data_IF_308674188968
#
_entry.id   IF_308674188968
#
_cell.length_a   1.000
_cell.length_b   1.000
_cell.length_c   1.000
_cell.angle_alpha   90.00
_cell.angle_beta   90.00
_cell.angle_gamma   90.00
#
_symmetry.space_group_name_H-M   'P 1'
#
loop_
_entity.id
_entity.type
_entity.pdbx_description
1 polymer ?
#
# COMPACT_ATOMS: atom_id res chain seq x y z
N UNK A 1 5.72 -4.60 10.83
CA UNK A 1 5.21 -5.22 9.85
C UNK A 1 7.10 -5.88 9.43
N UNK A 2 6.73 -6.70 8.78
CA UNK A 2 8.21 -7.49 7.93
C UNK A 2 8.47 -6.23 6.82
N UNK A 3 9.61 -5.84 6.90
CA UNK A 3 10.19 -5.06 5.78
C UNK A 3 9.89 -5.34 4.10
N UNK A 4 9.28 -4.45 3.89
CA UNK A 4 8.66 -4.82 2.33
C UNK A 4 9.88 -4.60 1.63
N UNK A 5 10.37 -5.58 0.69
CA UNK A 5 11.49 -6.35 0.27
C UNK A 5 11.27 -5.61 -1.30
N UNK A 6 11.74 -5.21 -2.06
CA UNK A 6 11.22 -4.44 -3.33
C UNK A 6 12.17 -4.80 -4.20
N UNK A 7 12.28 -5.49 -5.21
CA UNK A 7 12.94 -6.13 -6.47
C UNK A 7 12.84 -5.39 -7.50
N UNK A 8 13.74 -4.53 -7.53
CA UNK A 8 13.63 -3.41 -9.30
C UNK A 8 15.00 -3.68 -9.78
N UNK A 9 15.09 -4.51 -11.09
CA UNK A 9 15.59 -4.06 -12.25
C UNK A 9 15.79 -3.93 -13.80
N UNK A 10 15.90 -3.01 -14.24
CA UNK A 10 15.80 -1.74 -15.66
C UNK A 10 16.26 -2.74 -16.59
N UNK A 11 17.35 -3.66 -16.35
CA UNK A 11 17.78 -4.51 -17.68
C UNK A 11 16.79 -5.20 -18.00
N UNK A 12 15.78 -5.86 -17.26
CA UNK A 12 14.87 -7.36 -17.51
C UNK A 12 13.44 -7.13 -17.19
N UNK A 13 13.37 -5.53 -16.42
CA UNK A 13 12.14 -5.31 -16.26
C UNK A 13 11.44 -6.18 -15.65
N UNK A 14 12.50 -6.30 -13.74
CA UNK A 14 12.31 -7.04 -12.54
C UNK A 14 11.86 -6.31 -12.25
N UNK A 15 10.78 -6.22 -11.58
CA UNK A 15 9.74 -5.60 -10.75
C UNK A 15 8.35 -6.06 -9.95
N UNK A 16 9.52 -6.89 -8.62
CA UNK A 16 8.87 -8.07 -7.85
C UNK A 16 9.07 -7.04 -6.26
N UNK A 17 7.79 -7.17 -5.37
CA UNK A 17 8.18 -7.58 -3.90
C UNK A 17 8.00 -8.65 -3.20
N UNK A 18 8.24 -8.55 -1.92
CA UNK A 18 8.10 -9.65 -0.82
C UNK A 18 6.77 -9.34 0.07
N UNK A 19 5.45 -10.60 0.07
CA UNK A 19 4.46 -10.30 0.80
C UNK A 19 4.31 -10.98 1.56
N UNK A 20 4.46 -11.02 3.15
CA UNK A 20 4.11 -12.18 3.89
C UNK A 20 2.45 -12.53 3.42
N UNK A 21 2.09 -13.51 3.06
CA UNK A 21 0.71 -14.23 3.01
C UNK A 21 0.15 -14.69 3.99
N UNK A 22 0.43 -14.98 5.30
CA UNK A 22 0.32 -15.57 6.23
C UNK A 22 -0.75 -15.16 7.32
N UNK A 23 -0.95 -13.39 6.79
CA UNK A 23 -1.83 -12.23 7.68
C UNK A 23 -3.21 -12.66 7.07
N UNK A 24 -3.83 -13.04 6.26
CA UNK A 24 -4.46 -12.84 4.69
C UNK A 24 -3.99 -12.54 3.44
N UNK A 25 -4.44 -13.07 2.41
CA UNK A 25 -4.37 -12.54 0.98
C UNK A 25 -5.92 -12.73 0.07
N UNK A 26 -5.34 -12.04 -0.62
CA UNK A 26 -6.34 -12.13 -2.02
C UNK A 26 -5.22 -12.24 -3.27
N UNK A 27 -5.99 -13.55 -3.72
CA UNK A 27 -5.08 -13.19 -5.84
C UNK A 27 -5.87 -13.48 -6.79
N UNK A 28 -5.76 -12.70 -8.08
CA UNK A 28 -6.80 -12.74 -8.87
C UNK A 28 -6.58 -14.33 -9.23
N UNK A 29 -7.06 -15.33 -9.91
CA UNK A 29 -7.34 -16.58 -9.98
C UNK A 29 -6.14 -16.99 -10.96
N UNK A 30 -6.33 -15.86 -11.94
CA UNK A 30 -5.19 -15.71 -13.79
C UNK A 30 -3.97 -16.21 -13.28
N UNK A 31 -3.43 -15.19 -11.98
CA UNK A 31 -2.04 -15.14 -10.95
C UNK A 31 -1.76 -16.84 -10.53
N UNK A 32 -2.74 -17.42 -9.92
CA UNK A 32 -2.73 -18.90 -9.41
C UNK A 32 -1.85 -19.79 -11.06
N UNK A 33 -3.16 -19.38 -12.33
CA UNK A 33 -3.19 -20.58 -13.16
C UNK A 33 -1.74 -20.23 -13.96
N UNK A 34 -1.17 -18.97 -13.61
CA UNK A 34 -0.07 -18.67 -14.15
C UNK A 34 1.28 -19.05 -13.54
N UNK A 35 1.35 -18.83 -12.39
CA UNK A 35 2.41 -20.26 -11.52
C UNK A 35 2.43 -21.48 -11.90
N UNK A 36 1.31 -22.03 -11.88
CA UNK A 36 1.28 -23.40 -12.23
C UNK A 36 1.62 -24.07 -13.71
N UNK A 37 1.12 -22.95 -14.60
CA UNK A 37 1.38 -23.17 -15.93
C UNK A 37 3.44 -22.60 -15.70
N UNK A 38 3.94 -21.71 -15.27
CA UNK A 38 5.33 -21.73 -15.33
C UNK A 38 6.39 -22.54 -14.75
N UNK A 39 5.71 -23.61 -13.85
CA UNK A 39 6.04 -24.70 -13.56
C UNK A 39 6.68 -25.82 -14.07
N UNK A 40 5.91 -25.49 -15.80
CA UNK A 40 6.63 -26.78 -16.95
C UNK A 40 7.39 -26.55 -17.68
N UNK A 41 8.08 -25.01 -17.32
CA UNK A 41 8.30 -24.23 -18.34
C UNK A 41 9.56 -23.24 -17.70
N UNK A 42 9.86 -23.57 -16.01
CA UNK A 42 11.06 -22.98 -15.51
C UNK A 42 11.51 -23.87 -14.67
N UNK A 43 13.00 -23.42 -13.92
CA UNK A 43 13.91 -24.19 -13.22
C UNK A 43 12.89 -24.11 -11.79
N UNK A 44 11.83 -23.93 -11.03
CA UNK A 44 11.25 -24.37 -10.42
C UNK A 44 11.03 -25.83 -9.81
N UNK A 45 12.07 -26.32 -9.21
CA UNK A 45 11.74 -27.43 -8.80
C UNK A 45 10.83 -27.93 -8.13
N UNK A 46 10.11 -29.16 -8.11
CA UNK A 46 8.70 -30.41 -7.07
C UNK A 46 8.64 -29.51 -5.92
N UNK A 47 10.05 -29.27 -5.08
CA UNK A 47 10.23 -29.59 -3.79
C UNK A 47 10.10 -28.15 -3.59
N UNK A 48 10.28 -26.93 -4.59
CA UNK A 48 10.14 -25.83 -4.00
C UNK A 48 8.28 -25.19 -3.65
N UNK A 49 7.94 -25.96 -4.23
CA UNK A 49 5.90 -25.93 -3.98
C UNK A 49 5.83 -25.93 -2.73
N UNK A 50 6.61 -26.54 -1.75
CA UNK A 50 6.35 -26.67 -0.56
C UNK A 50 6.72 -25.09 0.32
N UNK A 51 7.42 -24.59 -0.03
CA UNK A 51 8.06 -23.04 0.75
C UNK A 51 6.71 -21.97 -0.64
N UNK A 52 6.07 -22.54 -1.50
CA UNK A 52 5.55 -21.49 -2.74
C UNK A 52 4.89 -20.51 -1.87
N UNK A 53 4.35 -20.13 -0.27
CA UNK A 53 4.23 -19.04 -0.38
C UNK A 53 5.23 -17.96 -0.01
N UNK A 54 6.19 -18.26 0.45
CA UNK A 54 7.48 -17.67 0.31
C UNK A 54 7.95 -16.97 -1.06
N UNK A 55 7.63 -18.06 -2.33
CA UNK A 55 7.84 -17.62 -3.53
C UNK A 55 7.01 -16.78 -4.24
N UNK A 56 5.88 -16.54 -4.28
CA UNK A 56 4.76 -16.80 -4.85
C UNK A 56 4.82 -14.92 -5.11
N UNK A 57 4.98 -14.16 -4.17
CA UNK A 57 4.85 -13.18 -4.71
C UNK A 57 5.88 -12.39 -5.27
N UNK A 58 7.06 -12.26 -4.77
CA UNK A 58 8.16 -12.39 -5.74
C UNK A 58 8.15 -13.04 -7.43
N UNK A 59 7.47 -14.07 -6.96
CA UNK A 59 7.30 -14.86 -8.82
C UNK A 59 6.45 -14.22 -9.59
N UNK A 60 5.52 -13.78 -9.14
CA UNK A 60 4.39 -13.18 -10.01
C UNK A 60 5.32 -11.73 -10.87
N UNK A 61 6.39 -11.55 -10.49
CA UNK A 61 7.20 -10.29 -11.14
C UNK A 61 6.06 -9.07 -11.18
N UNK A 62 5.46 -8.77 -9.83
CA UNK A 62 4.88 -7.53 -10.02
C UNK A 62 4.88 -7.48 -8.51
N UNK A 63 4.65 -6.48 -7.75
CA UNK A 63 4.26 -5.37 -6.86
C UNK A 63 3.65 -5.88 -5.61
N UNK A 64 3.56 -6.22 -4.25
CA UNK A 64 2.04 -6.88 -3.88
C UNK A 64 1.41 -5.27 -3.32
N UNK A 65 -0.27 -5.27 -2.88
CA UNK A 65 -0.77 -4.72 -2.64
C UNK A 65 -1.07 -4.96 -1.27
N UNK A 66 -0.13 -3.80 -0.20
CA UNK A 66 -0.68 -4.53 0.84
C UNK A 66 -1.86 -3.22 2.15
N UNK A 67 -2.57 -3.72 2.16
CA UNK A 67 -3.16 -3.27 2.99
C UNK A 67 -3.28 -3.44 4.73
N UNK A 68 -3.24 -2.78 5.37
CA UNK A 68 -2.66 -2.27 7.41
C UNK A 68 -4.40 -2.65 7.59
N UNK A 69 -4.75 -3.72 8.27
CA UNK A 69 -5.55 -4.08 9.17
C UNK A 69 -5.28 -4.65 10.65
N UNK A 70 -6.26 -4.64 11.76
CA UNK A 70 -6.10 -5.32 12.58
C UNK A 70 -6.19 -7.02 12.51
N UNK A 71 -5.79 -7.45 11.38
CA UNK A 71 -6.13 -9.30 11.58
C UNK A 71 -4.95 -9.98 11.98
N UNK A 72 -5.06 -10.66 12.87
CA UNK A 72 -4.30 -11.88 13.49
C UNK A 72 -3.60 -12.46 12.57
N UNK A 73 -2.53 -12.84 12.37
CA UNK A 73 -1.56 -13.41 11.56
C UNK A 73 -2.13 -14.55 11.89
N UNK A 74 -2.53 -15.55 10.58
CA UNK A 74 -2.85 -17.09 11.05
C UNK A 74 -1.89 -18.03 11.98
N UNK A 75 -2.66 -19.02 12.02
CA UNK A 75 -1.04 -19.42 13.89
C UNK A 75 -0.69 -20.73 12.01
N UNK A 76 0.53 -20.67 12.87
CA UNK A 76 1.36 -20.98 11.89
C UNK A 76 2.53 -22.37 12.50
N UNK A 77 1.97 -22.62 13.65
CA UNK A 77 2.52 -24.07 14.40
C UNK A 77 3.02 -25.21 13.06
N UNK A 78 2.12 -25.17 12.31
CA UNK A 78 2.76 -26.43 11.48
C UNK A 78 3.37 -25.66 9.55
N UNK A 79 3.37 -24.73 9.81
CA UNK A 79 3.95 -23.87 8.52
C UNK A 79 5.77 -24.70 8.82
N UNK A 80 5.86 -24.58 6.79
CA UNK A 80 7.49 -25.15 6.53
C UNK A 80 8.61 -24.24 7.32
N UNK A 81 7.65 -23.03 7.51
CA UNK A 81 9.26 -22.95 8.78
C UNK A 81 9.23 -22.76 9.89
N UNK A 82 8.87 -23.56 10.77
CA UNK A 82 8.27 -23.72 11.99
C UNK A 82 8.68 -24.92 12.44
N UNK A 83 9.33 -25.71 11.87
CA UNK A 83 9.65 -27.15 12.43
C UNK A 83 10.99 -26.77 12.93
N UNK A 84 11.27 -26.71 14.16
CA UNK A 84 12.91 -27.14 14.21
C UNK A 84 14.05 -25.96 14.66
N UNK A 85 13.24 -24.73 14.32
CA UNK A 85 14.37 -23.71 13.79
C UNK A 85 13.79 -22.51 14.80
N UNK A 86 14.86 -21.92 15.46
CA UNK A 86 14.78 -20.83 16.46
C UNK A 86 15.05 -19.72 16.19
N UNK A 87 15.22 -19.51 14.53
CA UNK A 87 15.16 -18.37 13.63
C UNK A 87 14.30 -19.00 13.10
N UNK A 88 12.80 -18.53 12.59
CA UNK A 88 11.69 -18.82 11.58
C UNK A 88 12.18 -17.48 10.58
N UNK A 89 12.97 -16.30 10.57
CA UNK A 89 12.68 -15.39 9.76
C UNK A 89 14.16 -15.53 9.04
N UNK A 90 15.58 -16.03 9.38
CA UNK A 90 16.34 -16.75 8.44
C UNK A 90 15.86 -17.51 7.41
N UNK A 91 15.06 -18.15 7.68
CA UNK A 91 14.26 -19.64 6.29
C UNK A 91 13.53 -18.58 5.03
N UNK A 92 12.73 -17.72 5.93
CA UNK A 92 12.00 -16.78 4.87
C UNK A 92 12.64 -15.87 4.01
N UNK A 93 13.62 -15.27 4.96
CA UNK A 93 14.63 -14.88 4.16
C UNK A 93 15.73 -15.04 2.88
N UNK A 94 15.68 -16.41 3.08
CA UNK A 94 16.65 -17.46 2.40
C UNK A 94 15.45 -17.65 0.82
N UNK A 95 14.59 -17.76 1.15
CA UNK A 95 14.02 -18.18 0.23
C UNK A 95 13.22 -16.93 -0.61
N UNK A 96 13.15 -15.67 -0.51
CA UNK A 96 13.02 -14.87 -0.68
C UNK A 96 14.13 -14.05 -1.65
N UNK A 97 15.59 -14.49 -1.08
CA UNK A 97 16.59 -14.41 -2.26
C UNK A 97 16.54 -15.24 -3.19
N UNK A 98 17.06 -17.01 -2.78
CA UNK A 98 16.52 -17.92 -4.01
C UNK A 98 15.48 -17.37 -5.30
N UNK A 99 14.16 -16.78 -4.45
CA UNK A 99 13.49 -16.80 -5.42
C UNK A 99 13.42 -15.74 -6.23
N UNK A 100 13.88 -14.51 -5.70
CA UNK A 100 14.55 -13.00 -6.17
C UNK A 100 15.42 -13.84 -7.63
N UNK A 101 16.51 -14.50 -7.13
CA UNK A 101 17.57 -15.10 -8.10
C UNK A 101 17.09 -15.71 -9.25
N UNK A 102 16.32 -16.67 -8.97
CA UNK A 102 15.46 -17.38 -9.93
C UNK A 102 14.72 -16.82 -11.18
N UNK A 103 14.24 -15.93 -10.25
CA UNK A 103 13.39 -14.83 -11.41
C UNK A 103 14.04 -13.77 -12.08
N UNK A 104 15.18 -13.48 -11.27
CA UNK A 104 15.83 -12.39 -12.71
C UNK A 104 16.72 -14.39 -13.23
N UNK A 105 17.50 -14.79 -13.12
CA UNK A 105 17.71 -15.96 -13.94
C UNK A 105 16.72 -16.78 -14.89
N UNK A 106 15.25 -16.76 -15.01
CA UNK A 106 14.22 -16.76 -15.47
C UNK A 106 14.34 -15.77 -16.69
N UNK A 107 13.99 -14.47 -16.19
CA UNK A 107 13.81 -13.08 -17.09
C UNK A 107 15.28 -12.86 -18.13
N UNK A 108 16.17 -12.97 -17.88
CA UNK A 108 17.35 -13.65 -18.51
C UNK A 108 17.10 -14.41 -19.82
N UNK A 109 16.21 -15.39 -19.47
CA UNK A 109 16.21 -16.38 -20.58
C UNK A 109 15.62 -15.48 -21.83
N UNK A 110 15.86 -15.41 -22.86
CA UNK A 110 15.54 -15.12 -24.51
C UNK A 110 14.30 -16.16 -24.46
N UNK A 111 13.06 -15.37 -23.95
CA UNK A 111 11.52 -16.25 -24.55
C UNK A 111 11.20 -15.77 -26.20
N UNK A 112 11.91 -15.05 -26.63
CA UNK A 112 11.29 -14.50 -28.05
C UNK A 112 12.06 -15.42 -28.91
N UNK A 113 12.46 -16.71 -28.87
CA UNK A 113 12.81 -18.03 -29.52
C UNK A 113 11.59 -18.81 -29.14
N UNK A 114 10.70 -18.87 -28.74
CA UNK A 114 9.45 -19.73 -28.19
C UNK A 114 8.37 -19.19 -28.21
N UNK A 115 8.41 -17.60 -28.35
CA UNK A 115 6.89 -16.61 -28.65
C UNK A 115 5.93 -16.86 -27.61
N UNK A 116 6.53 -17.45 -26.54
CA UNK A 116 5.91 -17.64 -25.27
C UNK A 116 6.52 -17.38 -23.95
N UNK A 117 6.84 -15.73 -23.41
CA UNK A 117 7.00 -15.72 -22.25
C UNK A 117 5.98 -16.24 -21.52
N UNK A 118 6.61 -16.59 -20.15
CA UNK A 118 5.81 -17.19 -18.99
C UNK A 118 5.23 -16.11 -17.97
N UNK A 119 6.11 -14.93 -18.24
CA UNK A 119 6.83 -13.68 -17.03
C UNK A 119 5.46 -12.23 -17.90
N UNK A 120 5.33 -12.00 -17.18
CA UNK A 120 4.35 -10.81 -16.85
C UNK A 120 5.65 -9.83 -17.11
N UNK A 121 6.25 -8.54 -17.82
CA UNK A 121 7.12 -7.45 -17.45
C UNK A 121 6.66 -6.47 -17.79
N UNK A 122 5.95 -6.26 -17.83
CA UNK A 122 5.04 -4.64 -17.30
C UNK A 122 4.49 -4.79 -16.04
N UNK A 123 4.66 -3.54 -15.52
CA UNK A 123 4.24 -3.07 -14.32
C UNK A 123 2.40 -3.55 -13.99
N UNK A 124 1.78 -3.78 -13.47
CA UNK A 124 0.31 -3.93 -13.39
C UNK A 124 -0.33 -2.89 -13.04
N UNK A 125 -1.48 -2.08 -13.91
CA UNK A 125 -2.11 -1.16 -13.21
C UNK A 125 -2.74 -1.96 -11.95
N UNK A 126 -3.53 -0.41 -10.69
CA UNK A 126 -2.00 0.70 -10.82
C UNK A 126 -0.86 0.55 -10.49
N UNK A 127 -0.21 1.66 -10.90
CA UNK A 127 1.10 1.80 -10.84
C UNK A 127 1.48 1.71 -9.53
N UNK A 128 2.37 1.86 -8.93
CA UNK A 128 3.12 2.01 -7.32
C UNK A 128 2.96 3.06 -6.79
N UNK A 129 2.97 4.38 -8.19
CA UNK A 129 3.00 5.42 -7.70
C UNK A 129 1.16 5.87 -7.22
N UNK A 130 0.63 5.46 -8.22
CA UNK A 130 -1.04 5.51 -7.84
C UNK A 130 -1.86 4.57 -7.13
N UNK A 131 -1.31 4.02 -6.04
CA UNK A 131 -1.10 2.90 -4.99
C UNK A 131 -1.88 3.77 -3.62
N UNK A 132 -2.48 4.84 -3.97
CA UNK A 132 -2.83 5.43 -1.93
C UNK A 132 -3.68 4.33 -1.26
N UNK A 133 -4.16 3.43 -1.56
CA UNK A 133 -5.40 2.64 -0.58
C UNK A 133 -4.23 2.16 0.31
N UNK A 134 -4.69 2.42 2.04
CA UNK A 134 -3.52 2.01 2.72
C UNK A 134 -4.11 1.04 4.02
N UNK A 135 -5.75 1.44 4.56
CA UNK A 135 -6.32 0.87 5.17
C UNK A 135 -7.91 0.56 4.96
N UNK A 136 -8.74 -0.58 5.53
CA UNK A 136 -9.97 -0.53 5.58
C UNK A 136 -10.29 0.30 6.71
N UNK A 137 -11.48 1.02 6.75
CA UNK A 137 -12.97 1.70 7.59
C UNK A 137 -13.02 0.60 8.96
N UNK A 138 -13.19 0.59 9.95
CA UNK A 138 -13.58 -0.10 10.91
C UNK A 138 -14.65 -0.63 10.68
N UNK A 139 -15.75 -0.01 9.76
CA UNK A 139 -17.05 -0.29 9.47
C UNK A 139 -17.51 -1.02 8.35
N UNK A 140 -15.96 -1.24 7.51
CA UNK A 140 -15.83 -1.83 5.98
C UNK A 140 -16.76 -1.21 4.78
N UNK A 141 -16.84 0.22 4.88
CA UNK A 141 -17.37 1.01 3.99
C UNK A 141 -16.98 1.58 3.64
N UNK A 142 -15.70 1.92 3.63
CA UNK A 142 -14.76 3.04 2.88
C UNK A 142 -13.49 2.18 3.20
N UNK A 143 -12.58 2.55 2.92
CA UNK A 143 -10.90 2.65 2.52
C UNK A 143 -9.96 3.73 2.74
N UNK A 144 -9.56 3.89 3.78
CA UNK A 144 -8.67 5.24 4.15
C UNK A 144 -7.15 5.34 2.84
N UNK A 145 -7.01 6.37 2.04
CA UNK A 145 -5.92 6.50 0.90
C UNK A 145 -5.39 7.52 1.54
N UNK A 146 -3.91 7.66 1.09
CA UNK A 146 -2.87 8.75 1.43
C UNK A 146 -2.27 8.71 0.03
N UNK A 147 -1.54 9.55 -0.27
CA UNK A 147 -0.57 9.82 -1.37
C UNK A 147 1.09 9.37 -0.29
N UNK A 148 0.60 9.52 1.02
CA UNK A 148 2.09 9.76 1.75
C UNK A 148 2.72 8.46 2.37
N UNK A 149 3.59 8.15 1.58
CA UNK A 149 4.30 6.59 1.95
C UNK A 149 5.66 7.09 2.50
N UNK A 150 5.45 6.88 3.76
CA UNK A 150 6.66 6.39 4.52
C UNK A 150 7.85 5.78 3.82
N UNK A 151 7.60 4.70 3.29
CA UNK A 151 8.57 3.62 2.50
C UNK A 151 8.87 4.54 1.25
N UNK A 152 10.77 4.29 0.92
CA UNK A 152 11.62 5.21 -0.38
C UNK A 152 10.43 4.19 -1.33
N UNK A 153 10.75 5.43 -2.21
CA UNK A 153 10.10 4.63 -3.82
C UNK A 153 11.13 3.26 -4.11
N UNK A 154 9.94 2.25 -4.64
CA UNK A 154 10.51 0.96 -4.63
C UNK A 154 11.88 0.76 -6.13
N UNK A 155 11.89 2.60 -7.07
CA UNK A 155 13.00 2.66 -7.85
C UNK A 155 13.83 2.24 -6.87
N UNK A 156 14.54 3.74 -5.67
CA UNK A 156 15.79 3.98 -5.09
C UNK A 156 16.04 2.81 -4.53
N UNK A 157 15.27 1.33 -4.52
CA UNK A 157 15.61 -0.08 -3.89
C UNK A 157 16.08 -0.92 -5.13
N UNK A 158 17.24 -0.80 -5.20
CA UNK A 158 17.84 -1.72 -6.62
C UNK A 158 18.20 -2.51 -5.90
N UNK A 159 17.72 -3.61 -6.79
CA UNK A 159 18.43 -5.09 -6.47
C UNK A 159 20.05 -5.71 -7.68
N UNK A 160 21.16 -5.51 -6.64
CA UNK A 160 22.40 -5.29 -7.72
C UNK A 160 22.55 -6.54 -7.45
N UNK A 161 21.99 -7.64 -7.13
CA UNK A 161 22.58 -9.36 -6.66
C UNK A 161 23.51 -9.31 -6.17
N UNK A 162 24.70 -8.16 -5.67
CA UNK A 162 25.28 -8.62 -4.62
C UNK A 162 25.18 -8.76 -3.05
N UNK A 163 23.85 -9.02 -3.01
CA UNK A 163 23.68 -9.25 -1.92
C UNK A 163 23.60 -10.53 -1.43
N UNK A 164 24.75 -10.87 -0.50
CA UNK A 164 24.98 -12.27 -0.34
C UNK A 164 24.28 -12.74 0.77
N UNK A 165 24.60 -11.91 1.77
CA UNK A 165 23.63 -12.71 3.10
C UNK A 165 22.59 -11.73 3.81
N UNK A 166 21.49 -11.85 4.72
CA UNK A 166 20.44 -11.28 5.30
C UNK A 166 20.63 -10.33 5.61
N UNK A 167 22.03 -10.35 6.43
CA UNK A 167 22.33 -8.79 7.40
C UNK A 167 22.90 -8.13 6.36
N UNK A 168 23.51 -8.26 5.19
CA UNK A 168 23.86 -7.18 3.91
C UNK A 168 22.65 -6.14 3.86
N UNK A 169 21.51 -7.00 3.52
CA UNK A 169 20.47 -6.56 3.03
C UNK A 169 19.79 -5.62 3.85
N UNK A 170 19.65 -5.92 5.59
CA UNK A 170 18.85 -5.97 6.39
C UNK A 170 19.81 -4.36 6.61
N UNK A 171 21.07 -3.87 6.57
CA UNK A 171 21.83 -2.89 6.92
C UNK A 171 22.01 -1.98 5.73
N UNK A 172 21.63 -2.35 4.38
CA UNK A 172 21.48 -1.52 3.41
C UNK A 172 19.32 -1.03 3.23
N UNK A 173 18.99 -1.88 4.09
CA UNK A 173 17.22 -1.37 4.07
C UNK A 173 17.27 -0.25 5.59
N UNK A 174 18.12 -0.79 6.85
CA UNK A 174 18.33 -0.03 7.63
C UNK A 174 18.81 1.20 6.96
N UNK A 175 19.53 1.65 6.34
CA UNK A 175 20.52 3.12 6.12
C UNK A 175 18.91 3.91 5.89
N UNK A 176 17.86 3.31 4.58
CA UNK A 176 16.87 4.45 4.60
C UNK A 176 15.71 4.88 5.85
N UNK A 177 15.77 6.23 5.55
CA UNK A 177 14.81 6.38 6.42
C UNK A 177 12.83 6.23 6.48
N UNK A 178 13.02 5.21 7.22
CA UNK A 178 11.61 4.93 7.70
C UNK A 178 10.98 4.04 8.81
N UNK A 179 9.64 3.98 8.96
CA UNK A 179 9.19 3.92 10.96
C UNK A 179 9.52 2.45 11.31
N UNK A 180 10.23 2.47 12.33
CA UNK A 180 10.23 1.28 13.78
C UNK A 180 8.85 0.41 13.74
N UNK A 181 9.09 -0.68 14.07
CA UNK A 181 8.14 -1.24 14.50
C UNK A 181 7.19 -0.57 15.42
N UNK A 182 7.72 0.22 16.65
CA UNK A 182 6.97 0.39 17.53
C UNK A 182 6.58 1.94 17.02
N UNK A 183 6.69 2.63 16.03
CA UNK A 183 5.73 3.63 15.44
C UNK A 183 4.33 3.16 14.75
N UNK A 184 4.66 1.87 13.67
CA UNK A 184 3.71 1.48 13.30
C UNK A 184 2.91 1.05 14.63
N UNK A 185 3.13 -0.06 15.64
CA UNK A 185 2.30 -0.11 16.33
C UNK A 185 1.04 1.31 16.96
N UNK A 186 1.67 2.39 17.02
CA UNK A 186 1.13 3.60 17.91
C UNK A 186 0.68 4.33 16.46
N UNK A 187 1.09 3.98 15.29
CA UNK A 187 0.72 5.78 13.97
C UNK A 187 0.40 5.26 13.19
N UNK A 188 -0.15 3.93 12.68
CA UNK A 188 -0.45 3.04 11.63
C UNK A 188 -1.38 3.77 10.62
N UNK A 189 -1.79 3.63 9.49
CA UNK A 189 -2.31 4.08 8.39
C UNK A 189 -4.17 3.70 8.88
N UNK A 190 -4.38 2.40 9.71
CA UNK A 190 -5.47 1.82 10.48
C UNK A 190 -6.08 3.06 11.28
N UNK A 191 -5.45 3.77 12.20
CA UNK A 191 -5.69 4.70 13.14
C UNK A 191 -6.70 5.81 12.81
N UNK A 192 -6.60 6.18 11.08
CA UNK A 192 -7.61 7.28 10.63
C UNK A 192 -8.74 7.37 10.54
N UNK A 193 -8.79 5.78 10.64
CA UNK A 193 -10.29 5.03 10.30
C UNK A 193 -10.93 4.11 11.17
N UNK A 194 -10.22 3.80 12.61
CA UNK A 194 -10.62 2.60 12.90
C UNK A 194 -11.49 3.25 14.43
N UNK A 195 -12.53 4.69 14.77
CA UNK A 195 -13.43 4.81 15.47
C UNK A 195 -12.60 5.02 16.65
N UNK A 196 -11.72 4.93 17.20
CA UNK A 196 -10.77 5.33 18.37
C UNK A 196 -9.96 6.63 18.16
N UNK A 197 -11.05 7.87 19.03
CA UNK A 197 -10.24 9.21 19.07
C UNK A 197 -9.20 9.29 19.72
N UNK A 198 -8.67 8.45 20.21
CA UNK A 198 -7.16 8.02 20.91
C UNK A 198 -5.88 7.61 20.44
N UNK A 199 -6.25 6.83 19.07
CA UNK A 199 -5.26 6.68 18.29
C UNK A 199 -5.34 7.19 17.08
N UNK A 200 -4.20 7.39 16.38
CA UNK A 200 -3.88 8.70 14.93
C UNK A 200 -2.98 7.68 13.99
N UNK A 201 -3.16 8.16 12.95
CA UNK A 201 -2.13 8.02 11.78
C UNK A 201 -1.25 9.21 11.95
N UNK A 202 0.25 8.82 11.75
CA UNK A 202 0.86 10.11 11.55
C UNK A 202 1.54 9.24 10.43
N UNK A 203 2.18 10.70 9.22
CA UNK A 203 2.15 10.54 7.96
C UNK A 203 3.96 10.19 8.15
N UNK A 204 4.90 10.26 8.81
CA UNK A 204 6.13 10.48 9.21
C UNK A 204 7.07 11.68 8.51
N UNK A 205 6.68 11.54 7.44
CA UNK A 205 7.33 12.28 6.56
C UNK A 205 6.61 13.65 6.44
N UNK A 206 7.05 14.82 6.14
CA UNK A 206 6.11 16.34 6.19
C UNK A 206 5.84 16.04 4.75
N UNK A 207 4.61 16.35 4.70
CA UNK A 207 3.41 16.52 3.97
C UNK A 207 3.87 17.44 2.78
N UNK A 208 4.33 17.21 1.51
CA UNK A 208 4.33 18.33 0.73
C UNK A 208 3.45 18.50 -0.56
N UNK A 209 3.69 19.67 -1.45
CA UNK A 209 2.20 20.66 -2.05
C UNK A 209 2.22 19.13 -3.20
N UNK A 210 0.74 18.69 -3.38
CA UNK A 210 0.26 17.77 -3.88
C UNK A 210 0.07 16.47 -3.24
N UNK A 211 0.62 16.61 -1.80
CA UNK A 211 0.15 15.54 -1.31
C UNK A 211 -1.25 15.41 -0.98
N UNK A 212 -1.97 14.34 -0.44
CA UNK A 212 -3.16 14.21 -0.20
C UNK A 212 -3.29 12.83 0.80
N UNK A 213 -4.97 12.92 1.66
CA UNK A 213 -5.51 12.07 2.01
C UNK A 213 -7.01 12.11 1.83
N UNK A 214 -7.56 10.97 2.24
CA UNK A 214 -9.10 10.50 1.98
C UNK A 214 -9.87 9.32 1.98
N UNK A 215 -10.93 9.53 1.82
CA UNK A 215 -11.48 8.07 1.46
C UNK A 215 -12.01 7.79 0.06
N UNK A 216 -12.01 6.04 -0.07
CA UNK A 216 -12.43 5.44 -1.43
C UNK A 216 -13.74 4.49 -0.18
N UNK A 217 -14.81 5.00 -1.37
CA UNK A 217 -15.88 4.29 -0.29
C UNK A 217 -16.15 2.85 -1.25
N UNK A 218 -17.04 1.93 -0.61
CA UNK A 218 -16.93 0.46 -1.50
C UNK A 218 -18.44 1.05 -2.05
N UNK A 219 -19.64 1.53 -1.47
CA UNK A 219 -20.82 1.97 -2.50
C UNK A 219 -20.69 3.62 -2.65
N UNK A 220 -20.90 4.07 -3.69
CA UNK A 220 -21.13 5.71 -3.74
C UNK A 220 -21.62 6.32 -3.35
N UNK A 221 -21.43 7.33 -2.42
CA UNK A 221 -22.19 8.02 -1.87
C UNK A 221 -22.59 9.46 -1.70
N UNK A 222 -23.54 10.45 -1.49
CA UNK A 222 -23.33 11.83 -1.55
C UNK A 222 -22.94 12.43 -0.54
N UNK A 223 -21.76 12.84 -0.57
CA UNK A 223 -21.03 13.42 0.78
C UNK A 223 -20.80 14.77 0.62
N UNK A 224 -21.98 15.31 1.68
CA UNK A 224 -22.09 16.97 1.88
C UNK A 224 -21.10 17.16 3.14
N UNK A 225 -20.46 16.37 4.10
CA UNK A 225 -19.42 16.88 4.60
C UNK A 225 -18.72 15.60 5.15
N UNK A 226 -17.27 16.16 5.26
CA UNK A 226 -16.40 15.11 6.21
C UNK A 226 -15.83 16.12 7.24
N UNK A 227 -15.82 15.32 8.01
CA UNK A 227 -14.63 15.49 9.47
C UNK A 227 -13.64 15.25 9.55
N UNK A 228 -12.56 16.03 9.49
CA UNK A 228 -11.24 14.99 10.33
C UNK A 228 -10.89 15.49 11.58
N UNK A 229 -10.28 14.84 12.51
CA UNK A 229 -9.71 14.97 13.99
C UNK A 229 -7.98 14.65 13.73
N UNK A 230 -7.73 15.37 14.86
CA UNK A 230 -6.13 15.90 14.60
C UNK A 230 -5.58 15.51 16.22
N UNK A 231 -4.99 14.59 16.58
CA UNK A 231 -4.21 15.42 18.22
C UNK A 231 -3.74 16.99 18.06
N UNK A 232 -3.16 17.50 16.77
CA UNK A 232 -2.27 18.68 16.48
C UNK A 232 -3.63 19.29 15.93
N UNK A 233 -3.22 20.98 16.01
CA UNK A 233 -4.01 21.96 15.63
C UNK A 233 -4.34 21.54 14.10
N UNK A 234 -5.46 21.64 13.56
CA UNK A 234 -5.47 21.62 12.34
C UNK A 234 -5.87 22.95 11.49
N UNK A 235 -5.86 24.20 12.12
CA UNK A 235 -6.90 25.38 11.97
C UNK A 235 -5.28 26.04 10.93
N UNK A 236 -3.94 25.58 10.67
CA UNK A 236 -2.78 25.87 9.58
C UNK A 236 -3.09 25.29 8.65
N UNK A 237 -4.20 23.99 8.56
CA UNK A 237 -4.52 24.34 6.88
C UNK A 237 -5.79 24.64 6.63
N UNK A 238 -6.17 26.10 6.98
CA UNK A 238 -7.03 26.65 6.72
C UNK A 238 -6.50 27.26 5.10
N UNK A 239 -7.43 27.36 4.21
CA UNK A 239 -7.17 27.91 2.82
C UNK A 239 -5.66 27.65 2.25
N UNK A 240 -5.22 26.03 2.15
CA UNK A 240 -3.72 25.16 1.77
C UNK A 240 -4.34 24.06 1.61
N UNK A 241 -5.86 23.96 1.36
CA UNK A 241 -6.37 22.13 0.65
C UNK A 241 -7.04 22.58 -0.16
N UNK A 242 -7.34 21.66 -1.35
CA UNK A 242 -7.99 21.60 -2.29
C UNK A 242 -8.63 20.16 -2.17
N UNK A 243 -9.77 20.00 -2.12
CA UNK A 243 -11.22 19.36 -1.98
C UNK A 243 -11.42 18.20 -3.33
N UNK A 244 -11.00 17.07 -4.10
CA UNK A 244 -11.48 16.52 -4.72
C UNK A 244 -12.30 15.37 -4.85
N UNK A 245 -13.18 15.01 -5.81
CA UNK A 245 -14.22 13.80 -5.80
C UNK A 245 -13.43 13.14 -7.25
N UNK A 246 -14.41 11.75 -6.96
CA UNK A 246 -14.62 11.04 -8.35
C UNK A 246 -15.40 10.06 -8.44
N UNK A 247 -15.86 9.42 -9.78
CA UNK A 247 -17.09 8.41 -9.77
C UNK A 247 -16.18 7.00 -10.08
N UNK A 248 -15.51 7.55 -11.04
CA UNK A 248 -14.60 6.61 -12.23
C UNK A 248 -13.20 6.07 -10.97
N UNK A 249 -13.62 5.59 -9.70
CA UNK A 249 -12.41 4.75 -9.39
C UNK A 249 -10.78 5.46 -9.32
N UNK A 250 -10.61 7.20 -9.13
CA UNK A 250 -9.93 7.64 -9.21
C UNK A 250 -9.01 8.18 -10.57
N UNK A 251 -9.56 7.81 -11.58
CA UNK A 251 -9.05 8.21 -12.88
C UNK A 251 -9.18 9.79 -13.52
N UNK A 252 -10.35 9.99 -12.80
CA UNK A 252 -10.84 11.61 -12.82
C UNK A 252 -11.54 11.97 -11.70
N UNK A 253 -10.60 13.42 -11.40
CA UNK A 253 -11.26 14.10 -10.65
C UNK A 253 -11.59 15.41 -10.57
N UNK A 254 -12.95 15.62 -9.95
CA UNK A 254 -13.25 16.82 -9.72
C UNK A 254 -12.97 17.97 -8.59
N UNK A 255 -12.90 19.08 -8.74
CA UNK A 255 -12.75 20.21 -7.73
C UNK A 255 -13.78 20.03 -7.02
N UNK A 256 -14.22 20.52 -5.99
CA UNK A 256 -15.41 20.44 -5.08
C UNK A 256 -15.28 21.68 -4.77
N UNK A 257 -16.42 22.72 -4.70
CA UNK A 257 -16.77 23.45 -3.64
C UNK A 257 -16.32 22.84 -2.06
N UNK A 258 -15.67 24.09 -1.03
CA UNK A 258 -15.47 23.45 0.38
C UNK A 258 -15.65 24.99 1.16
N UNK A 259 -16.14 24.68 2.10
CA UNK A 259 -15.71 25.61 3.58
C UNK A 259 -15.41 24.94 4.41
N UNK A 260 -14.41 25.51 5.09
CA UNK A 260 -13.83 24.63 6.18
C UNK A 260 -14.63 25.08 7.86
N UNK A 261 -14.31 24.82 8.15
CA UNK A 261 -14.92 25.33 9.54
C UNK A 261 -14.10 24.63 10.83
N UNK A 262 -13.92 24.74 11.90
CA UNK A 262 -12.92 24.24 12.72
C UNK A 262 -13.59 24.62 14.35
N UNK A 263 -14.43 23.71 14.13
CA UNK A 263 -15.55 23.68 15.70
C UNK A 263 -14.99 23.41 17.32
N UNK A 264 -13.71 22.78 16.53
CA UNK A 264 -12.68 22.62 18.12
C UNK A 264 -11.33 22.48 17.11
N UNK A 265 -10.19 23.27 17.79
CA UNK A 265 -8.50 23.62 17.38
C UNK A 265 -8.24 22.05 16.73
N UNK A 266 -8.73 20.93 17.43
CA UNK A 266 -8.29 19.63 16.56
C UNK A 266 -9.36 18.85 15.87
N UNK A 267 -10.21 19.74 15.63
CA UNK A 267 -11.31 19.30 14.27
C UNK A 267 -11.95 20.27 13.30
N UNK A 268 -11.54 19.33 12.03
CA UNK A 268 -12.02 20.48 10.70
C UNK A 268 -12.84 19.60 10.28
N UNK A 269 -13.93 20.28 10.02
CA UNK A 269 -15.29 19.81 9.60
C UNK A 269 -15.28 20.63 7.69
N UNK A 270 -15.57 19.93 6.79
CA UNK A 270 -15.16 20.76 5.44
C UNK A 270 -16.92 20.53 5.26
N UNK A 271 -17.76 21.44 4.77
CA UNK A 271 -18.64 21.63 3.97
C UNK A 271 -18.48 21.45 2.48
N UNK A 272 -19.22 20.05 1.81
CA UNK A 272 -18.34 19.86 0.47
C UNK A 272 -19.90 20.44 -0.48
N UNK A 273 -19.52 20.69 -1.82
CA UNK A 273 -20.24 20.75 -2.93
C UNK A 273 -19.63 20.59 -3.90
N UNK A 274 -19.75 19.29 -4.15
CA UNK A 274 -19.28 18.97 -5.45
C UNK A 274 -20.14 19.51 -7.17
N UNK A 275 -19.87 20.23 -7.93
CA UNK A 275 -20.73 20.45 -9.02
C UNK A 275 -21.17 18.89 -10.02
N UNK A 276 -22.04 18.72 -9.94
CA UNK A 276 -22.81 17.57 -10.95
C UNK A 276 -21.90 18.12 -12.30
N UNK A 277 -21.20 17.15 -12.71
CA UNK A 277 -20.22 16.86 -13.71
C UNK A 277 -20.76 15.85 -14.55
N UNK A 278 -20.76 15.56 -15.94
CA UNK A 278 -20.12 14.21 -16.79
C UNK A 278 -19.89 13.04 -15.69
N UNK A 279 -19.14 13.88 -15.12
CA UNK A 279 -17.92 12.77 -14.47
C UNK A 279 -18.58 12.62 -12.85
N UNK A 280 -19.49 13.02 -12.50
CA UNK A 280 -19.89 12.60 -11.11
C UNK A 280 -21.60 12.90 -11.35
N UNK A 281 -21.84 11.77 -11.83
CA UNK A 281 -23.63 11.62 -11.91
C UNK A 281 -24.29 12.03 -10.98
N UNK A 282 -25.39 12.58 -10.85
CA UNK A 282 -26.04 12.70 -9.76
C UNK A 282 -25.04 13.27 -8.08
N UNK A 283 -24.14 14.00 -8.19
CA UNK A 283 -23.21 14.37 -7.22
C UNK A 283 -22.88 13.00 -6.30
N UNK A 284 -22.76 11.46 -6.56
CA UNK A 284 -22.30 9.95 -6.48
C UNK A 284 -20.62 10.41 -6.65
N UNK A 285 -20.33 10.12 -5.18
CA UNK A 285 -18.97 10.18 -4.87
C UNK A 285 -18.46 8.87 -4.63
N UNK A 286 -17.30 8.04 -5.51
CA UNK A 286 -16.55 6.78 -5.17
C UNK A 286 -15.45 6.54 -4.69
N UNK A 287 -14.83 8.22 -4.67
CA UNK A 287 -13.46 8.77 -3.79
C UNK A 287 -13.46 10.09 -3.80
N UNK A 288 -13.19 10.44 -2.36
CA UNK A 288 -12.64 11.85 -2.51
C UNK A 288 -11.34 12.18 -1.31
N UNK A 289 -10.62 13.19 -1.66
CA UNK A 289 -9.38 13.48 -0.77
C UNK A 289 -9.07 14.91 -0.17
N UNK A 290 -8.57 15.20 0.42
CA UNK A 290 -7.82 16.74 0.71
C UNK A 290 -6.37 16.60 0.09
N UNK A 291 -6.37 17.13 -0.82
CA UNK A 291 -4.56 17.59 -1.60
C UNK A 291 -4.70 18.93 -0.98
N UNK A 292 -3.38 19.05 -0.41
CA UNK A 292 -2.53 20.37 0.00
C UNK A 292 -1.79 20.62 -1.58
N UNK A 293 -1.98 22.24 -0.70
CA UNK A 293 -1.98 22.91 -1.91
C UNK A 293 -0.33 23.74 -1.58
N UNK A 294 0.05 23.35 0.00
CA UNK A 294 1.45 23.86 0.17
C UNK A 294 2.26 23.36 1.18
N UNK A 295 3.46 22.64 1.19
CA UNK A 295 3.82 22.47 1.78
C UNK A 295 4.20 22.79 3.52
N UNK A 296 3.97 21.86 4.39
CA UNK A 296 3.74 21.60 5.97
C UNK A 296 5.20 21.80 6.41
N UNK A 297 5.12 22.42 7.71
CA UNK A 297 6.12 22.03 8.51
C UNK A 297 6.56 21.12 9.42
N UNK A 298 5.60 20.40 9.23
CA UNK A 298 5.84 19.17 10.45
C UNK A 298 4.54 17.89 9.23
N UNK A 299 5.20 16.66 10.57
CA UNK A 299 3.99 15.60 10.31
C UNK A 299 2.46 15.87 10.20
N UNK A 300 1.66 15.24 9.82
CA UNK A 300 0.33 15.59 9.72
C UNK A 300 -0.36 14.30 10.75
N UNK A 301 -1.36 14.50 11.39
CA UNK A 301 -1.94 13.62 12.54
C UNK A 301 -3.38 13.26 12.18
N UNK A 302 -4.25 12.19 11.53
CA UNK A 302 -5.13 12.48 11.87
C UNK A 302 -5.95 10.78 12.47
N UNK A 303 -6.25 11.64 13.56
CA UNK A 303 -7.23 10.91 14.70
C UNK A 303 -8.44 10.59 14.84
N UNK A 304 -9.27 10.21 13.21
CA UNK A 304 -10.43 10.15 12.80
C UNK A 304 -10.89 11.00 11.37
N UNK A 305 -11.82 10.01 11.27
CA UNK A 305 -12.41 10.67 9.85
C UNK A 305 -14.03 10.19 9.52
N UNK A 306 -15.05 11.26 9.21
CA UNK A 306 -16.31 10.57 9.39
C UNK A 306 -16.56 11.55 8.19
N UNK A 307 -17.99 10.95 7.51
CA UNK A 307 -18.03 11.31 5.85
C UNK A 307 -19.62 11.06 6.06
N UNK A 308 -20.22 11.92 6.06
CA UNK A 308 -21.97 12.01 6.15
C UNK A 308 -22.45 11.78 7.13
N UNK A 309 -21.95 11.57 8.33
CA UNK A 309 -22.00 10.98 9.36
C UNK A 309 -22.05 9.35 9.51
N UNK A 310 -21.38 9.07 8.51
CA UNK A 310 -20.88 7.86 8.87
C UNK A 310 -19.72 7.77 9.59
N UNK A 311 -20.35 6.70 10.73
CA UNK A 311 -19.21 6.17 11.60
C UNK A 311 -18.09 5.64 11.29
N UNK A 312 -16.82 6.00 10.45
CA UNK A 312 -16.10 5.24 9.73
C UNK A 312 -15.27 4.01 10.73
#
# INVERSE_FOLDING_TARGET
LPPLHDFLRFDYNMHAGFSWMGTGSYLPREKAQRLLEQRGNTTLAKDRFKVIDMYFSIWTNQYPYQLVNYLTPLDQKNGWSAEGVNDHWSIVFRNMLDAADRLYSALLTNFEVTGRDPFVRQEEQPYVSDRHTRSPCFNDKCLFMTSIDPFPDPKEVVFKGDLRTIEDQSMKFLEFDYPTAEFWKTFAYVHAVDNDPLTCWNSYKVPQAGDSFGLRFVKPTVLNRLTVMSSKALTSLEGQMTVLASDQHGVHWTTCQHTARYPFVHTMALEIACPPTELLPHGMIHQIKVQLDTDLEKSLEICGMDAGGMVL
#
